data_IF_094873424629
#
_entry.id   IF_094873424629
#
_cell.length_a   1.000
_cell.length_b   1.000
_cell.length_c   1.000
_cell.angle_alpha   90.00
_cell.angle_beta   90.00
_cell.angle_gamma   90.00
#
_symmetry.space_group_name_H-M   'P 1'
#
loop_
_entity.id
_entity.type
_entity.pdbx_description
1 polymer ?
#
# COMPACT_ATOMS: atom_id res chain seq x y z
N UNK A 1 -17.31 69.30 60.72
CA UNK A 1 -16.82 69.83 60.18
C UNK A 1 -15.53 69.14 60.06
N UNK A 2 -14.78 68.27 58.62
CA UNK A 2 -15.59 68.83 57.45
C UNK A 2 -14.62 67.89 56.88
N UNK A 3 -15.32 67.01 56.08
CA UNK A 3 -14.87 66.93 54.40
C UNK A 3 -13.13 66.62 53.86
N UNK A 4 -12.99 65.78 53.39
CA UNK A 4 -11.52 65.74 52.54
C UNK A 4 -11.43 64.33 51.80
N UNK A 5 -12.03 63.92 50.78
CA UNK A 5 -12.41 63.20 49.80
C UNK A 5 -10.60 63.21 49.03
N UNK A 6 -9.99 61.91 49.10
CA UNK A 6 -9.64 62.08 47.88
C UNK A 6 -9.26 60.19 46.84
N UNK A 7 -9.78 60.28 45.97
CA UNK A 7 -10.02 58.55 45.43
C UNK A 7 -8.91 58.09 45.22
N UNK A 8 -8.99 57.08 45.35
CA UNK A 8 -7.48 55.80 44.50
C UNK A 8 -8.21 54.96 43.93
N UNK A 9 -8.61 54.74 42.95
CA UNK A 9 -9.03 53.79 42.05
C UNK A 9 -7.74 52.13 41.92
N UNK A 10 -8.21 51.49 42.88
CA UNK A 10 -7.70 50.10 42.71
C UNK A 10 -8.54 49.46 41.58
N UNK A 11 -8.97 49.55 40.55
CA UNK A 11 -9.37 48.76 39.57
C UNK A 11 -8.58 47.19 40.00
N UNK A 12 -9.77 46.84 40.26
CA UNK A 12 -9.33 45.57 40.31
C UNK A 12 -8.01 44.19 39.75
N UNK A 13 -7.46 44.28 39.50
CA UNK A 13 -5.94 44.10 38.15
C UNK A 13 -6.67 42.12 37.55
N UNK A 14 -7.01 42.07 38.85
CA UNK A 14 -7.13 40.45 38.46
C UNK A 14 -8.55 39.99 37.21
N UNK A 15 -8.26 40.95 36.10
CA UNK A 15 -9.03 40.16 34.87
C UNK A 15 -9.27 38.92 34.92
N UNK A 16 -10.98 38.57 35.46
CA UNK A 16 -11.35 37.48 35.78
C UNK A 16 -11.27 36.20 34.37
N UNK A 17 -9.83 35.60 34.49
CA UNK A 17 -9.79 34.21 33.28
C UNK A 17 -10.96 33.49 33.90
N UNK A 18 -12.14 33.79 33.45
CA UNK A 18 -12.94 32.54 33.49
C UNK A 18 -11.91 31.02 32.69
N UNK A 19 -11.84 30.61 33.86
CA UNK A 19 -10.93 29.18 33.51
C UNK A 19 -11.94 28.25 33.50
N UNK A 20 -13.43 27.88 33.07
CA UNK A 20 -13.83 26.89 33.00
C UNK A 20 -13.86 26.43 31.52
N UNK A 21 -13.46 25.75 31.50
CA UNK A 21 -13.29 24.63 30.08
C UNK A 21 -14.82 24.85 30.09
N UNK A 22 -14.90 25.30 28.79
CA UNK A 22 -16.46 25.13 28.02
C UNK A 22 -16.38 23.91 27.77
N UNK A 23 -16.93 22.88 28.54
CA UNK A 23 -17.79 21.49 28.12
C UNK A 23 -18.12 21.98 26.88
N UNK A 24 -17.47 21.56 25.72
CA UNK A 24 -18.19 21.16 24.47
C UNK A 24 -18.62 20.20 24.58
N UNK A 25 -19.75 20.14 24.25
CA UNK A 25 -20.91 18.86 24.27
C UNK A 25 -20.32 18.03 23.29
N UNK A 26 -19.60 16.85 23.41
CA UNK A 26 -19.35 15.87 22.50
C UNK A 26 -20.75 15.53 21.59
N UNK A 27 -20.78 15.74 20.78
CA UNK A 27 -21.43 15.81 19.12
C UNK A 27 -21.13 13.98 19.50
N UNK A 28 -22.12 13.15 19.45
CA UNK A 28 -21.64 11.92 18.90
C UNK A 28 -22.19 11.87 17.29
N UNK A 29 -20.88 11.88 16.60
CA UNK A 29 -21.17 11.94 15.13
C UNK A 29 -21.40 10.71 15.51
N UNK A 30 -23.00 9.98 14.88
CA UNK A 30 -23.46 8.49 14.87
C UNK A 30 -22.93 8.34 13.34
N UNK A 31 -21.71 7.65 12.98
CA UNK A 31 -21.72 7.32 11.77
C UNK A 31 -22.60 5.65 11.21
N UNK A 32 -22.97 5.74 10.68
CA UNK A 32 -23.59 4.49 10.44
C UNK A 32 -22.36 3.56 10.27
N UNK A 33 -22.56 2.48 10.80
CA UNK A 33 -21.78 1.55 10.17
C UNK A 33 -21.58 1.39 8.91
N UNK A 34 -20.53 1.36 8.72
CA UNK A 34 -20.27 0.68 7.00
C UNK A 34 -20.53 -0.70 7.09
N UNK A 35 -21.58 -0.42 6.23
CA UNK A 35 -22.20 -2.37 6.23
C UNK A 35 -21.38 -2.11 5.09
N UNK A 36 -20.08 -3.79 5.48
CA UNK A 36 -19.16 -3.75 4.38
C UNK A 36 -19.69 -4.29 3.16
N UNK A 37 -21.04 -4.16 2.66
CA UNK A 37 -21.54 -4.41 1.02
C UNK A 37 -20.21 -4.49 0.15
N UNK A 38 -19.29 -4.00 0.04
CA UNK A 38 -18.13 -3.72 -0.87
C UNK A 38 -17.21 -4.68 -0.75
N UNK A 39 -17.02 -5.20 0.66
CA UNK A 39 -16.21 -6.39 1.29
C UNK A 39 -17.36 -7.62 1.07
N UNK A 40 -17.22 -8.15 -0.45
CA UNK A 40 -17.61 -9.33 -0.88
C UNK A 40 -16.28 -10.00 -0.64
N UNK A 41 -15.98 -10.18 0.93
CA UNK A 41 -14.98 -11.44 1.30
C UNK A 41 -14.73 -12.92 0.10
N UNK A 42 -14.12 -12.51 -0.55
CA UNK A 42 -13.48 -14.11 -0.87
C UNK A 42 -14.24 -14.97 0.30
N UNK A 43 -15.19 -15.91 0.07
CA UNK A 43 -15.30 -16.73 0.77
C UNK A 43 -13.86 -18.31 1.17
N UNK A 44 -14.12 -18.58 1.98
CA UNK A 44 -13.61 -19.10 2.00
C UNK A 44 -13.68 -20.07 1.54
N UNK A 45 -14.41 -20.69 1.32
CA UNK A 45 -15.33 -21.51 0.34
C UNK A 45 -14.28 -21.23 -1.23
N UNK A 46 -14.28 -20.19 -1.75
CA UNK A 46 -14.24 -19.81 -3.13
C UNK A 46 -12.37 -19.76 -3.40
N UNK A 47 -11.81 -19.67 -2.36
CA UNK A 47 -10.58 -20.13 -1.63
C UNK A 47 -9.87 -21.39 -2.41
N UNK A 48 -11.24 -22.77 -1.92
CA UNK A 48 -10.65 -23.60 -2.05
C UNK A 48 -10.45 -23.97 -3.23
N UNK A 49 -11.45 -23.38 -4.13
CA UNK A 49 -11.91 -24.10 -5.62
C UNK A 49 -10.79 -23.76 -6.35
N UNK A 50 -9.60 -23.09 -6.41
CA UNK A 50 -8.84 -21.74 -7.18
C UNK A 50 -7.33 -22.74 -7.58
N UNK A 51 -7.27 -22.86 -8.91
CA UNK A 51 -6.20 -23.98 -9.68
C UNK A 51 -5.69 -22.86 -10.46
N UNK A 52 -4.20 -23.62 -10.67
CA UNK A 52 -3.02 -22.52 -11.19
C UNK A 52 -3.08 -22.51 -12.22
N UNK A 53 -4.12 -23.79 -13.28
CA UNK A 53 -4.66 -23.52 -14.59
C UNK A 53 -5.52 -22.34 -14.67
N UNK A 54 -6.36 -21.83 -13.53
CA UNK A 54 -7.38 -20.72 -14.33
C UNK A 54 -6.38 -19.65 -14.55
N UNK A 55 -5.26 -19.49 -13.36
CA UNK A 55 -4.05 -18.32 -14.25
C UNK A 55 -2.96 -18.11 -14.93
N UNK A 56 -3.24 -19.29 -15.50
CA UNK A 56 -2.27 -19.02 -17.06
C UNK A 56 -2.94 -18.54 -18.47
N UNK A 57 -4.15 -18.16 -18.34
CA UNK A 57 -4.24 -16.93 -19.82
C UNK A 57 -4.37 -15.07 -18.99
N UNK A 58 -4.38 -15.32 -17.65
CA UNK A 58 -3.71 -14.24 -16.78
C UNK A 58 -2.04 -13.89 -17.50
N UNK A 59 -1.34 -14.69 -16.94
CA UNK A 59 0.00 -14.80 -17.46
C UNK A 59 0.61 -14.74 -18.92
N UNK A 60 -0.15 -15.39 -19.73
CA UNK A 60 -0.08 -15.13 -20.96
C UNK A 60 -0.34 -13.38 -21.48
N UNK A 61 -1.64 -12.39 -20.90
CA UNK A 61 -2.01 -11.56 -21.32
C UNK A 61 -0.76 -10.55 -20.64
N UNK A 62 -0.50 -11.26 -19.10
CA UNK A 62 0.51 -9.96 -18.08
C UNK A 62 1.77 -9.62 -19.15
N UNK A 63 2.24 -11.14 -20.27
CA UNK A 63 3.38 -11.21 -20.67
C UNK A 63 3.18 -10.26 -22.19
N UNK A 64 2.18 -10.11 -22.94
CA UNK A 64 1.67 -9.44 -23.76
C UNK A 64 1.68 -7.75 -23.90
N UNK A 65 1.22 -7.48 -22.52
CA UNK A 65 1.06 -6.10 -21.70
C UNK A 65 2.61 -5.54 -21.16
N UNK A 66 3.55 -6.82 -20.79
CA UNK A 66 4.79 -6.46 -20.58
C UNK A 66 6.11 -6.03 -21.34
N UNK A 67 5.74 -6.75 -22.51
CA UNK A 67 6.80 -6.61 -24.08
C UNK A 67 6.17 -5.49 -24.60
N UNK A 68 5.03 -5.15 -24.64
CA UNK A 68 4.11 -3.94 -25.09
C UNK A 68 4.75 -2.83 -24.51
N UNK A 69 4.93 -2.46 -23.11
CA UNK A 69 5.49 -1.68 -22.12
C UNK A 69 6.50 -1.38 -22.14
N UNK A 70 7.41 -2.58 -22.33
CA UNK A 70 9.27 -2.77 -22.90
C UNK A 70 9.15 -1.89 -24.66
N UNK A 71 8.64 -2.51 -25.48
CA UNK A 71 8.81 -2.02 -26.77
C UNK A 71 9.12 -0.60 -26.74
N UNK A 72 8.02 -0.08 -26.50
CA UNK A 72 7.42 1.57 -26.19
C UNK A 72 8.30 2.44 -26.07
N UNK A 73 9.48 1.97 -25.56
CA UNK A 73 10.77 3.45 -25.04
C UNK A 73 12.00 2.94 -25.00
N UNK A 74 12.85 3.63 -25.47
CA UNK A 74 14.37 3.93 -25.57
C UNK A 74 14.93 4.30 -24.02
N UNK A 75 14.46 5.77 -23.46
CA UNK A 75 14.80 6.10 -22.20
C UNK A 75 14.32 6.49 -20.88
N UNK A 76 13.23 5.55 -20.86
CA UNK A 76 12.64 5.31 -19.31
C UNK A 76 12.05 4.33 -19.11
N UNK A 77 12.58 2.98 -18.88
CA UNK A 77 11.97 1.29 -18.80
C UNK A 77 11.84 1.53 -17.37
N UNK A 78 12.74 2.02 -16.31
CA UNK A 78 12.77 1.59 -14.93
C UNK A 78 11.11 2.27 -13.95
N UNK A 79 11.27 3.68 -14.67
CA UNK A 79 10.38 4.19 -14.09
C UNK A 79 8.50 3.73 -14.78
N UNK A 80 8.50 2.83 -15.76
CA UNK A 80 7.21 2.63 -16.36
C UNK A 80 6.99 1.30 -15.71
N UNK A 81 8.16 0.64 -15.63
CA UNK A 81 8.07 -1.07 -14.64
C UNK A 81 7.49 -0.44 -13.23
N UNK A 82 8.54 0.17 -12.79
CA UNK A 82 7.92 0.91 -11.53
C UNK A 82 6.16 1.12 -11.03
N UNK A 83 5.78 1.45 -11.99
CA UNK A 83 4.62 2.42 -12.57
C UNK A 83 3.32 0.57 -12.88
N UNK A 84 4.13 -0.47 -13.32
CA UNK A 84 3.77 -1.15 -14.30
C UNK A 84 2.30 -2.12 -13.39
N UNK A 85 1.29 -2.78 -13.67
CA UNK A 85 0.70 -3.65 -13.67
C UNK A 85 1.01 -4.90 -13.00
N UNK A 86 1.25 -5.65 -12.21
CA UNK A 86 1.88 -7.29 -11.66
C UNK A 86 0.94 -8.08 -11.44
N UNK A 87 -0.55 -7.87 -11.20
CA UNK A 87 -1.41 -9.07 -11.50
C UNK A 87 -1.34 -9.86 -12.83
N UNK A 88 -0.76 -11.22 -12.70
CA UNK A 88 -0.88 -11.88 -13.74
C UNK A 88 1.24 -12.08 -13.80
N UNK A 89 1.64 -11.06 -13.22
CA UNK A 89 2.86 -11.72 -13.38
C UNK A 89 3.57 -13.32 -11.95
N UNK A 90 4.24 -13.93 -12.42
CA UNK A 90 5.22 -14.70 -12.28
C UNK A 90 6.19 -14.33 -11.53
N UNK A 91 5.81 -14.22 -10.35
CA UNK A 91 6.92 -13.61 -9.18
C UNK A 91 7.75 -14.54 -8.57
N UNK A 92 9.35 -14.77 -8.22
CA UNK A 92 9.91 -15.44 -7.12
C UNK A 92 10.50 -14.95 -6.07
N UNK A 93 10.36 -15.06 -4.88
CA UNK A 93 11.28 -14.50 -3.77
C UNK A 93 12.72 -14.73 -3.74
N UNK A 94 13.20 -13.63 -4.12
CA UNK A 94 14.46 -14.27 -4.33
C UNK A 94 15.13 -13.31 -2.38
N UNK A 95 14.59 -12.72 -1.78
CA UNK A 95 15.77 -12.60 -0.65
C UNK A 95 14.17 -11.85 0.61
N UNK A 96 14.02 -12.24 1.70
CA UNK A 96 12.80 -12.27 2.51
C UNK A 96 13.64 -11.98 3.42
N UNK A 97 12.71 -10.73 4.96
CA UNK A 97 13.31 -10.81 6.36
C UNK A 97 13.06 -12.50 6.97
N UNK A 98 12.11 -13.04 6.64
CA UNK A 98 11.93 -14.53 6.97
C UNK A 98 12.33 -15.45 5.58
N UNK A 99 13.31 -16.49 6.08
CA UNK A 99 14.02 -17.10 5.12
C UNK A 99 12.78 -18.38 4.52
N UNK A 100 11.60 -18.59 5.72
CA UNK A 100 11.23 -19.51 5.35
C UNK A 100 10.40 -19.21 3.68
N UNK A 101 10.45 -18.05 3.38
CA UNK A 101 9.79 -17.44 1.89
C UNK A 101 10.33 -17.53 0.82
N UNK A 102 11.75 -17.57 1.05
CA UNK A 102 12.90 -17.12 -0.13
C UNK A 102 12.66 -18.66 -0.64
N UNK A 103 12.35 -18.55 -2.28
CA UNK A 103 12.58 -19.57 -3.68
C UNK A 103 10.74 -19.87 -3.75
N UNK A 104 9.79 -19.24 -2.50
CA UNK A 104 8.45 -19.39 -2.94
C UNK A 104 8.16 -18.66 -4.19
N UNK A 105 7.50 -19.39 -5.07
CA UNK A 105 7.09 -18.23 -6.79
C UNK A 105 5.72 -18.81 -7.14
N UNK A 106 5.19 -17.65 -7.99
CA UNK A 106 3.96 -17.96 -8.50
C UNK A 106 3.20 -16.99 -8.92
N UNK A 107 2.11 -17.32 -9.72
CA UNK A 107 1.51 -16.03 -10.41
C UNK A 107 0.66 -15.01 -9.42
N UNK A 108 0.92 -13.88 -9.71
CA UNK A 108 -0.04 -13.25 -8.56
C UNK A 108 -1.38 -12.42 -9.17
N UNK A 109 -2.12 -12.98 -7.85
CA UNK A 109 -3.48 -13.24 -8.45
C UNK A 109 -4.09 -12.17 -7.40
N UNK A 110 -3.04 -11.42 -6.55
CA UNK A 110 -3.94 -10.18 -6.11
C UNK A 110 -2.52 -9.74 -5.29
N UNK A 111 -2.39 -8.00 -5.73
CA UNK A 111 -1.81 -7.13 -5.15
C UNK A 111 -2.80 -6.17 -4.08
N UNK A 112 -2.55 -6.08 -3.12
CA UNK A 112 -2.70 -5.11 -2.27
C UNK A 112 -1.82 -4.20 -1.42
N UNK A 113 -2.01 -3.52 -0.63
CA UNK A 113 -1.09 -2.52 -0.08
C UNK A 113 0.02 -2.70 0.51
N UNK A 114 -0.01 -3.88 1.07
CA UNK A 114 1.20 -4.63 1.83
C UNK A 114 1.03 -5.76 1.26
N UNK A 115 0.94 -6.65 0.72
CA UNK A 115 1.16 -7.92 0.25
C UNK A 115 1.13 -8.50 -1.43
N UNK A 116 1.68 -9.40 -1.84
CA UNK A 116 1.16 -9.93 -2.95
C UNK A 116 0.62 -11.34 -2.46
N UNK A 117 -0.51 -11.94 -3.26
CA UNK A 117 -1.02 -13.22 -3.08
C UNK A 117 -0.60 -13.85 -4.85
N UNK A 118 0.21 -14.91 -4.45
CA UNK A 118 0.93 -15.77 -5.26
C UNK A 118 -0.06 -16.70 -5.21
N UNK A 119 -0.37 -17.52 -6.42
CA UNK A 119 -0.84 -19.22 -6.97
C UNK A 119 0.55 -20.22 -7.15
N UNK A 120 0.52 -20.92 -6.42
CA UNK A 120 1.51 -22.02 -6.64
C UNK A 120 0.84 -23.51 -7.42
N UNK A 121 2.34 -23.38 -8.75
CA UNK A 121 1.52 -24.67 -9.16
C UNK A 121 0.87 -26.07 -8.73
N UNK A 122 0.98 -26.17 -6.80
CA UNK A 122 0.43 -27.13 -6.31
C UNK A 122 -0.87 -26.31 -5.88
N UNK A 123 -1.31 -25.72 -6.41
CA UNK A 123 -2.59 -25.19 -6.36
C UNK A 123 -2.78 -24.31 -4.82
N UNK A 124 -2.33 -24.07 -4.12
CA UNK A 124 -2.02 -23.25 -2.70
C UNK A 124 -1.79 -21.60 -3.14
N UNK A 125 -2.34 -20.89 -2.87
CA UNK A 125 -2.56 -19.42 -2.51
C UNK A 125 -1.79 -18.85 -1.53
N UNK A 126 -0.71 -18.36 -1.57
CA UNK A 126 0.25 -17.80 -0.96
C UNK A 126 0.15 -16.48 -0.32
N UNK A 127 -0.03 -15.48 0.77
CA UNK A 127 0.09 -14.56 0.75
C UNK A 127 1.77 -14.24 1.81
N UNK A 128 2.32 -13.20 0.69
CA UNK A 128 3.49 -12.48 0.82
C UNK A 128 3.19 -11.48 0.79
N UNK A 129 4.30 -10.72 2.70
CA UNK A 129 4.25 -9.30 2.92
C UNK A 129 5.26 -8.55 1.50
N UNK A 130 5.08 -7.68 1.20
CA UNK A 130 6.01 -6.89 0.94
C UNK A 130 7.40 -5.96 1.21
N UNK A 131 6.81 -5.76 2.28
CA UNK A 131 8.04 -5.44 3.51
C UNK A 131 9.22 -6.52 3.86
N UNK A 132 10.53 -6.03 3.98
CA UNK A 132 11.73 -6.53 3.90
C UNK A 132 11.86 -7.87 2.69
N UNK A 133 10.66 -7.84 1.58
CA UNK A 133 10.53 -8.96 0.67
C UNK A 133 11.33 -8.24 -0.39
N UNK A 134 12.14 -9.00 -1.19
CA UNK A 134 12.89 -8.85 -3.09
C UNK A 134 12.17 -9.68 -3.83
N UNK A 135 11.33 -9.74 -4.69
CA UNK A 135 10.50 -10.51 -5.41
C UNK A 135 11.62 -10.12 -6.92
N UNK A 136 12.56 -11.34 -7.38
CA UNK A 136 12.59 -11.33 -9.16
C UNK A 136 11.46 -11.84 -9.96
N UNK A 137 10.99 -11.41 -11.20
CA UNK A 137 10.52 -12.29 -12.38
C UNK A 137 11.66 -12.07 -13.67
N UNK A 138 11.84 -13.32 -14.83
CA UNK A 138 11.46 -13.61 -15.97
C UNK A 138 11.05 -13.20 -16.92
N UNK A 139 11.63 -11.92 -17.89
CA UNK A 139 10.92 -12.18 -18.95
C UNK A 139 11.96 -11.97 -20.48
N UNK A 140 11.48 -12.19 -21.23
CA UNK A 140 13.00 -12.71 -22.62
C UNK A 140 13.92 -12.54 -22.37
N UNK A 141 14.46 -13.49 -21.29
CA UNK A 141 16.04 -14.03 -21.03
C UNK A 141 16.44 -12.75 -20.32
N UNK A 142 15.65 -11.51 -19.28
CA UNK A 142 15.82 -10.81 -18.43
C UNK A 142 15.72 -10.65 -17.45
N UNK A 143 16.20 -10.70 -16.42
CA UNK A 143 15.90 -10.80 -14.84
C UNK A 143 15.46 -9.39 -14.11
N UNK A 144 14.43 -9.10 -13.53
CA UNK A 144 13.91 -7.86 -12.80
C UNK A 144 14.01 -8.23 -11.69
N UNK A 145 14.26 -7.08 -10.63
CA UNK A 145 14.50 -7.13 -9.50
C UNK A 145 13.34 -6.33 -9.16
N UNK A 146 12.10 -6.59 -7.91
CA UNK A 146 11.68 -5.78 -7.32
C UNK A 146 11.42 -5.59 -5.93
N UNK A 147 11.91 -4.59 -4.92
CA UNK A 147 12.52 -4.03 -3.96
C UNK A 147 10.18 -4.26 -3.55
N UNK A 148 10.00 -5.18 -2.50
CA UNK A 148 8.87 -5.23 -2.43
C UNK A 148 8.02 -3.67 -1.33
N UNK A 149 9.43 -3.61 -0.50
CA UNK A 149 9.34 -2.33 0.39
C UNK A 149 9.06 -0.73 -0.95
N UNK A 150 9.33 -0.80 -1.74
CA UNK A 150 8.81 0.24 -2.54
C UNK A 150 7.80 0.24 -3.29
N UNK A 151 6.30 -1.06 -3.46
CA UNK A 151 5.39 -1.22 -3.44
C UNK A 151 4.24 -1.16 -2.76
N UNK A 152 4.43 -0.37 -1.55
CA UNK A 152 3.86 -0.80 -0.04
C UNK A 152 2.63 0.35 -0.52
N UNK A 153 1.68 0.67 -1.69
CA UNK A 153 0.91 1.84 -1.97
C UNK A 153 0.03 0.29 -2.46
N UNK A 154 -1.57 1.29 -2.97
CA UNK A 154 -2.40 0.32 -3.33
C UNK A 154 -2.46 0.65 -4.64
N UNK A 155 -2.30 -0.37 -5.58
CA UNK A 155 -2.22 -0.13 -7.19
C UNK A 155 -2.47 1.07 -7.55
N UNK A 156 -3.91 1.63 -7.63
CA UNK A 156 -4.00 2.52 -8.45
C UNK A 156 -3.42 4.09 -7.93
N UNK A 157 -3.39 4.00 -6.58
CA UNK A 157 -2.38 4.92 -5.79
C UNK A 157 -1.15 5.03 -6.04
N UNK A 158 -0.03 4.19 -6.37
CA UNK A 158 1.22 3.66 -6.61
C UNK A 158 1.90 4.67 -7.75
N UNK A 159 1.22 5.30 -8.58
CA UNK A 159 1.50 6.35 -9.46
C UNK A 159 1.81 7.57 -9.22
N UNK A 160 0.63 8.13 -8.11
CA UNK A 160 0.78 9.20 -7.31
C UNK A 160 1.64 9.52 -6.11
N UNK A 161 1.55 8.58 -5.22
CA UNK A 161 1.89 8.23 -4.18
C UNK A 161 4.23 8.20 -4.25
N UNK A 162 4.06 7.61 -5.24
CA UNK A 162 5.43 7.08 -5.34
C UNK A 162 6.26 8.51 -5.84
N UNK A 163 5.71 9.26 -6.54
CA UNK A 163 6.70 10.59 -6.92
C UNK A 163 6.76 11.31 -5.68
N UNK A 164 6.05 10.98 -4.68
CA UNK A 164 5.93 12.18 -4.09
C UNK A 164 6.99 11.51 -2.36
N UNK A 165 6.97 10.61 -2.99
CA UNK A 165 8.42 9.37 -1.58
C UNK A 165 9.59 9.52 -2.00
N UNK A 166 10.57 9.96 -1.61
CA UNK A 166 11.76 9.75 -1.89
C UNK A 166 12.19 8.42 -0.66
N UNK A 167 11.77 7.29 -1.81
CA UNK A 167 13.10 5.82 -1.34
C UNK A 167 14.03 5.70 -1.81
N UNK A 168 14.83 5.52 -0.41
CA UNK A 168 16.23 5.58 -0.55
C UNK A 168 16.34 4.07 -1.03
N UNK A 169 15.92 3.44 -1.43
CA UNK A 169 15.99 1.59 -1.66
C UNK A 169 16.63 2.04 -3.25
N UNK A 170 17.32 1.04 -3.45
CA UNK A 170 18.27 1.47 -5.03
C UNK A 170 17.08 0.82 -5.77
N UNK A 171 16.48 1.57 -6.66
CA UNK A 171 15.92 0.86 -7.77
C UNK A 171 16.72 0.19 -9.08
N UNK A 172 16.17 -1.23 -8.70
CA UNK A 172 17.04 -2.39 -9.74
C UNK A 172 18.25 -2.48 -9.89
N UNK A 173 19.08 -3.00 -9.43
CA UNK A 173 20.11 -3.94 -10.11
C UNK A 173 20.01 -4.60 -11.31
N UNK A 174 20.06 -4.00 -12.47
CA UNK A 174 20.85 -5.21 -13.69
C UNK A 174 21.10 -6.40 -13.33
#
# INVERSE_FOLDING_TARGET
MDEGTSNAELANPYKTFILEKRIKRERKIRVRPISNIVRRRLRTEDLKNIRYEQFEPLYEMWCDYFGSLLTATSKRTDERILKADFHGCLLMVSNADNPSQVGLHGIVVRETRQTFQLITKADRLLTIPKQGTTFRFAFEGRVYTLFGDAFRYQPPQRVKKMMKSRCVIPLFLK
#
